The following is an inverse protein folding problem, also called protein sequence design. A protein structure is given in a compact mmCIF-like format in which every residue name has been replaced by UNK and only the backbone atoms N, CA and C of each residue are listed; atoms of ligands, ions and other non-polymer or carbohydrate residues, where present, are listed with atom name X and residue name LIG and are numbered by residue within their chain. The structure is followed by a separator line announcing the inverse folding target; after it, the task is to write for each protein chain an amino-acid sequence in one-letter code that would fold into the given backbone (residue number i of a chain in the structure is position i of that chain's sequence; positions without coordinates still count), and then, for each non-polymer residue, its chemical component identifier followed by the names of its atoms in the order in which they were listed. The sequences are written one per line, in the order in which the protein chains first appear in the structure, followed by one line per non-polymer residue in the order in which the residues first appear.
data_IF_805812379628
#
_entry.id   IF_805812379628
#
_cell.length_a   1.000
_cell.length_b   1.000
_cell.length_c   1.000
_cell.angle_alpha   90.00
_cell.angle_beta   90.00
_cell.angle_gamma   90.00
#
_symmetry.space_group_name_H-M   'P 1'
#
loop_
_entity.id
_entity.type
_entity.pdbx_description
1 polymer ?
#
# COMPACT_ATOMS: atom_id res chain seq x y z
N UNK A 1 -9.47 6.55 18.54
CA UNK A 1 -7.59 6.87 18.43
C UNK A 1 -7.10 5.60 18.37
N UNK A 2 -5.88 5.23 17.56
CA UNK A 2 -5.35 4.19 16.98
C UNK A 2 -4.43 4.31 18.02
N UNK A 3 -4.08 2.83 18.46
CA UNK A 3 -3.04 2.42 18.98
C UNK A 3 -1.13 2.96 18.06
N UNK A 4 -0.45 3.31 18.90
CA UNK A 4 0.61 3.75 17.95
C UNK A 4 1.16 2.63 17.71
N UNK A 5 0.77 1.38 17.93
CA UNK A 5 1.13 0.30 17.63
C UNK A 5 0.92 0.00 15.91
N UNK A 6 -0.31 0.17 15.92
CA UNK A 6 -1.00 0.25 14.64
C UNK A 6 -0.82 0.84 13.62
N UNK A 7 -0.67 2.53 14.26
CA UNK A 7 -0.31 3.44 13.08
C UNK A 7 1.22 2.80 12.69
N UNK A 8 2.42 2.52 13.44
CA UNK A 8 3.56 1.92 13.08
C UNK A 8 2.82 0.77 12.13
N UNK A 9 2.53 0.04 12.26
CA UNK A 9 2.31 -1.12 11.32
C UNK A 9 1.49 -1.15 10.02
N UNK A 10 0.48 0.28 10.08
CA UNK A 10 0.32 0.72 8.99
C UNK A 10 1.31 1.33 8.14
N UNK A 11 2.05 1.84 8.63
CA UNK A 11 2.75 3.07 8.05
C UNK A 11 4.30 1.72 6.98
N UNK A 12 4.16 1.00 8.43
CA UNK A 12 5.78 0.44 7.21
C UNK A 12 5.30 -0.73 6.05
N UNK A 13 3.63 -0.68 6.08
CA UNK A 13 2.61 -1.96 4.99
C UNK A 13 2.65 -0.55 3.91
N UNK A 14 2.37 0.72 4.57
CA UNK A 14 2.33 1.54 3.26
C UNK A 14 3.80 1.77 2.51
N UNK A 15 4.70 2.02 3.36
CA UNK A 15 5.93 2.26 2.67
C UNK A 15 6.57 0.78 1.96
N UNK A 16 6.61 -0.58 2.50
CA UNK A 16 6.68 -1.43 1.83
C UNK A 16 6.00 -1.69 0.31
N UNK A 17 4.55 -1.21 0.01
CA UNK A 17 3.78 -1.28 -0.86
C UNK A 17 4.56 -0.19 -2.02
N UNK A 18 4.88 1.31 -1.10
CA UNK A 18 4.87 1.94 -2.58
C UNK A 18 6.48 1.56 -2.41
N UNK A 19 7.19 1.26 -1.58
CA UNK A 19 8.92 0.56 -2.44
C UNK A 19 8.84 -0.36 -3.33
N UNK A 20 7.43 -1.27 -2.83
CA UNK A 20 7.42 -2.52 -4.22
C UNK A 20 7.15 -1.71 -5.61
N UNK A 21 5.92 -0.64 -5.53
CA UNK A 21 5.27 0.32 -6.76
C UNK A 21 6.45 1.13 -7.76
N UNK A 22 7.53 1.39 -6.59
CA UNK A 22 8.49 2.09 -7.31
C UNK A 22 9.73 1.43 -8.20
N UNK A 23 9.84 -0.16 -7.55
CA UNK A 23 10.22 -0.85 -8.07
C UNK A 23 10.13 -1.14 -9.55
N UNK A 24 8.73 -1.02 -10.03
CA UNK A 24 8.06 -1.43 -11.16
C UNK A 24 9.20 -0.21 -12.45
N UNK A 25 9.57 -0.41 -13.57
CA UNK A 25 9.87 0.77 -14.35
C UNK A 25 9.26 1.72 -14.98
N UNK A 26 7.90 1.25 -15.41
CA UNK A 26 7.05 2.03 -15.78
C UNK A 26 5.94 2.82 -14.20
N UNK A 27 6.60 2.53 -13.01
CA UNK A 27 5.81 3.15 -12.28
C UNK A 27 5.53 4.34 -12.26
N UNK A 28 4.71 5.30 -12.51
CA UNK A 28 4.45 6.84 -12.45
C UNK A 28 4.79 7.33 -10.79
N UNK A 29 5.07 6.73 -9.70
CA UNK A 29 5.33 7.09 -8.52
C UNK A 29 7.33 7.13 -8.68
N UNK A 30 7.78 6.79 -9.55
CA UNK A 30 9.60 6.58 -9.23
C UNK A 30 9.98 7.76 -9.43
N UNK A 31 9.22 8.54 -10.35
CA UNK A 31 9.75 10.08 -10.82
C UNK A 31 9.29 11.35 -10.28
N UNK A 32 8.28 10.79 -8.93
CA UNK A 32 7.19 12.52 -8.17
C UNK A 32 7.44 11.56 -6.87
N UNK A 33 7.81 12.06 -6.13
CA UNK A 33 8.41 11.88 -4.66
C UNK A 33 7.10 12.43 -4.27
N UNK A 34 6.48 13.53 -4.41
CA UNK A 34 4.83 14.01 -3.52
C UNK A 34 3.49 13.06 -3.80
N UNK A 35 4.52 12.40 -5.12
CA UNK A 35 3.19 10.94 -6.02
C UNK A 35 3.53 9.60 -4.75
N UNK A 36 4.62 10.02 -4.20
CA UNK A 36 5.34 8.65 -3.26
C UNK A 36 4.25 8.93 -2.39
N UNK A 37 4.92 9.97 -1.42
CA UNK A 37 4.59 10.55 -0.12
C UNK A 37 2.26 10.76 -0.39
N UNK A 38 1.73 10.84 -1.19
CA UNK A 38 0.39 10.84 -1.35
C UNK A 38 0.50 9.60 -1.50
N UNK A 39 0.52 8.89 -2.10
CA UNK A 39 0.75 6.81 -2.12
C UNK A 39 0.54 6.13 -0.93
N UNK A 40 1.89 6.73 -0.07
CA UNK A 40 1.93 5.89 1.31
C UNK A 40 0.68 6.33 2.28
N UNK A 41 0.45 7.88 2.45
CA UNK A 41 -0.88 8.70 2.92
C UNK A 41 -2.30 7.52 2.70
N UNK A 42 -2.32 7.83 1.34
CA UNK A 42 -3.77 6.59 1.14
C UNK A 42 -3.70 5.80 1.59
N UNK A 43 -2.68 4.95 1.47
CA UNK A 43 -2.49 3.58 1.61
C UNK A 43 -2.85 3.08 3.57
N UNK A 44 -2.17 4.02 4.02
CA UNK A 44 -2.30 4.18 5.45
C UNK A 44 -3.34 4.49 6.28
N UNK A 45 -4.28 5.45 5.36
CA UNK A 45 -5.24 5.43 5.87
C UNK A 45 -6.66 4.57 5.64
N UNK A 46 -6.36 3.77 4.76
CA UNK A 46 -6.74 2.56 4.15
C UNK A 46 -6.56 1.74 5.36
N UNK A 47 -5.78 1.69 5.21
CA UNK A 47 -4.87 -0.01 6.19
C UNK A 47 -5.50 0.42 7.97
N UNK A 48 -5.27 1.38 8.14
CA UNK A 48 -6.03 1.95 9.28
C UNK A 48 -7.62 1.42 9.61
N UNK A 49 -8.24 1.75 8.45
CA UNK A 49 -9.89 1.31 8.73
C UNK A 49 -10.24 -0.05 9.16
N UNK A 50 -9.17 -1.17 8.62
CA UNK A 50 -9.13 -2.49 8.38
C UNK A 50 -8.61 -2.94 9.93
N UNK A 51 -7.34 -2.21 10.39
CA UNK A 51 -6.65 -2.51 11.57
C UNK A 51 -7.96 -3.30 13.05
N UNK A 52 -7.47 -3.60 13.83
CA UNK A 52 -6.21 -4.66 13.73
C UNK A 52 -7.26 -5.86 12.59
N UNK A 53 -6.20 -6.73 12.00
CA UNK A 53 -6.43 -7.50 11.52
C UNK A 53 -5.62 -8.15 10.84
N UNK A 54 -5.56 -9.84 10.90
CA UNK A 54 -4.86 -10.64 10.46
C UNK A 54 -5.21 -11.53 9.08
N UNK A 55 -6.39 -10.80 8.20
CA UNK A 55 -6.26 -11.04 7.06
C UNK A 55 -5.89 -10.66 5.76
N UNK A 56 -4.93 -11.42 5.01
CA UNK A 56 -3.97 -10.62 4.18
C UNK A 56 -4.39 -10.34 2.75
N UNK A 57 -5.47 -10.93 2.77
CA UNK A 57 -6.62 -10.24 1.53
C UNK A 57 -7.26 -8.72 2.04
N UNK A 58 -8.21 -8.78 2.77
CA UNK A 58 -8.28 -7.52 3.09
C UNK A 58 -7.28 -6.53 3.74
N UNK A 59 -6.10 -6.82 3.59
CA UNK A 59 -5.11 -5.69 3.64
C UNK A 59 -4.22 -5.74 1.84
N UNK A 60 -4.20 -6.79 1.24
CA UNK A 60 -4.07 -5.90 0.01
C UNK A 60 -5.25 -5.18 -0.62
N UNK A 61 -6.35 -5.91 0.20
CA UNK A 61 -8.03 -4.70 -0.87
C UNK A 61 -7.58 -3.35 -0.46
N UNK A 62 -7.37 -3.37 0.89
CA UNK A 62 -6.73 -1.89 1.27
C UNK A 62 -6.11 -1.09 0.80
N UNK A 63 -4.39 -1.83 0.62
CA UNK A 63 -3.93 -1.04 -0.43
C UNK A 63 -3.93 -0.62 -1.73
N UNK A 64 -4.53 -1.58 -2.46
CA UNK A 64 -5.28 -1.27 -3.64
C UNK A 64 -6.24 0.18 -3.42
N UNK A 65 -7.08 -0.03 -2.95
CA UNK A 65 -8.02 1.15 -2.82
C UNK A 65 -7.29 2.60 -2.45
N UNK A 66 -6.40 2.53 -1.98
CA UNK A 66 -5.21 3.73 -1.64
C UNK A 66 -4.44 3.82 -2.50
N UNK A 67 -4.06 2.82 -3.68
CA UNK A 67 -3.64 3.25 -4.62
C UNK A 67 -4.00 3.49 -5.93
N UNK A 68 -5.61 3.31 -6.06
CA UNK A 68 -6.74 3.65 -6.69
C UNK A 68 -6.99 4.77 -6.51
N UNK A 69 -7.69 5.79 -5.43
CA UNK A 69 -7.66 7.02 -5.07
C UNK A 69 -7.14 7.96 -5.93
N UNK A 70 -5.57 7.64 -5.57
CA UNK A 70 -4.66 8.69 -6.69
C UNK A 70 -4.85 8.30 -7.99
N UNK A 71 -5.65 7.68 -8.80
CA UNK A 71 -5.69 7.25 -10.18
C UNK A 71 -3.79 7.02 -10.97
N UNK A 72 -3.08 6.63 -9.84
CA UNK A 72 -1.52 6.29 -9.82
C UNK A 72 -1.52 4.90 -11.04
N UNK A 73 -3.08 3.98 -10.66
CA UNK A 73 -2.88 3.10 -11.57
C UNK A 73 -4.15 2.66 -12.65
N UNK A 74 -3.68 3.23 -13.98
CA UNK A 74 -4.28 3.02 -15.15
C UNK A 74 -4.60 1.70 -15.18
N UNK A 75 -5.33 0.83 -15.36
CA UNK A 75 -5.74 -0.69 -15.25
C UNK A 75 -4.79 -1.52 -15.56
N UNK A 76 -3.47 -1.32 -16.03
CA UNK A 76 -2.34 -2.09 -16.29
C UNK A 76 -1.12 -2.13 -15.20
N UNK A 77 -1.70 -1.02 -13.60
CA UNK A 77 -0.41 -1.03 -12.95
C UNK A 77 -0.36 -2.33 -12.06
N UNK A 78 0.59 -1.93 -11.08
CA UNK A 78 1.29 -3.07 -9.97
C UNK A 78 -0.19 -3.32 -9.32
N UNK A 79 -0.10 -4.70 -8.73
CA UNK A 79 -1.60 -5.23 -7.78
C UNK A 79 -1.22 -5.51 -7.11
N UNK A 80 -1.30 -5.21 -5.85
CA UNK A 80 -1.01 -5.56 -4.04
C UNK A 80 -1.93 -7.31 -4.23
N UNK A 81 -1.00 -8.32 -3.73
CA UNK A 81 -2.03 -9.51 -3.95
C UNK A 81 -2.35 -9.55 -2.85
N UNK A 82 -1.04 -10.24 -2.23
CA UNK A 82 -1.01 -10.26 -0.39
C UNK A 82 0.02 -9.36 0.49
N UNK A 83 -0.54 -9.40 1.81
CA UNK A 83 -0.12 -8.19 2.41
C UNK A 83 0.49 -9.37 3.18
N UNK A 84 1.62 -9.41 4.51
CA UNK A 84 1.78 -10.06 5.71
C UNK A 84 1.63 -9.34 6.92
N UNK A 85 0.47 -9.20 7.69
CA UNK A 85 -0.23 -8.91 8.79
C UNK A 85 1.36 -8.67 10.30
N UNK A 86 2.60 -9.89 9.95
CA UNK A 86 3.30 -9.78 10.84
C UNK A 86 4.35 -8.95 10.78
N UNK A 87 4.87 -9.11 9.57
CA UNK A 87 5.85 -8.23 9.32
C UNK A 87 5.91 -6.46 8.01
N UNK A 88 4.72 -6.76 7.42
CA UNK A 88 3.98 -5.62 6.30
C UNK A 88 4.53 -6.16 5.45
N UNK A 89 5.35 -7.54 4.77
CA UNK A 89 6.05 -8.19 3.46
C UNK A 89 4.94 -8.23 2.76
N UNK A 90 4.46 -7.66 1.29
CA UNK A 90 3.67 -7.09 0.40
C UNK A 90 4.39 -8.28 -0.81
N UNK A 91 3.19 -8.66 -1.69
CA UNK A 91 3.48 -9.72 -2.65
C UNK A 91 2.73 -8.98 -3.79
N UNK A 92 3.53 -8.51 -5.11
CA UNK A 92 2.60 -7.95 -6.02
C UNK A 92 2.87 -8.72 -7.22
N UNK A 93 1.85 -8.15 -7.95
CA UNK A 93 1.25 -9.11 -9.20
C UNK A 93 1.64 -8.23 -10.45
N UNK A 94 2.76 -8.05 -11.90
CA UNK A 94 2.91 -6.81 -12.15
C UNK A 94 1.57 -7.05 -13.39
N UNK A 95 1.73 -5.79 -13.94
CA UNK A 95 0.22 -5.41 -14.78
C UNK A 95 0.41 -5.73 -15.83
#
# INVERSE_FOLDING_TARGET
MHSPDLERVAHVIADNVVSAVIRDPQSPLRDTPSAREAAATAIMVEVLRILPTEDSDRLAQACNRGLGELMITEASGPVVTAVNPGDGSVTMRQG
#
